data_IF_155823100717
#
_entry.id   IF_155823100717
#
_cell.length_a   1.000
_cell.length_b   1.000
_cell.length_c   1.000
_cell.angle_alpha   90.00
_cell.angle_beta   90.00
_cell.angle_gamma   90.00
#
_symmetry.space_group_name_H-M   'P 1'
#
loop_
_entity.id
_entity.type
_entity.pdbx_description
1 polymer ?
#
# COMPACT_ATOMS: atom_id res chain seq x y z
N UNK A 1 13.39 0.20 13.78
CA UNK A 1 11.91 -0.29 13.99
C UNK A 1 10.89 0.94 13.94
N UNK A 2 9.89 0.64 13.50
CA UNK A 2 8.76 1.70 13.37
C UNK A 2 8.65 2.39 14.65
N UNK A 3 7.94 3.31 14.99
CA UNK A 3 7.56 4.13 16.17
C UNK A 3 6.48 4.36 15.85
N UNK A 4 5.57 3.29 16.60
CA UNK A 4 4.35 3.56 17.08
C UNK A 4 3.61 4.69 18.28
N UNK A 5 2.89 5.25 17.74
CA UNK A 5 1.81 6.27 19.05
C UNK A 5 1.55 5.42 20.14
N UNK A 6 2.10 5.45 21.35
CA UNK A 6 1.66 4.81 21.81
C UNK A 6 -0.14 4.72 22.60
N UNK A 7 -0.28 5.68 22.22
CA UNK A 7 -2.01 6.21 22.00
C UNK A 7 -2.61 5.63 21.24
N UNK A 8 -2.23 5.59 20.03
CA UNK A 8 -2.53 4.00 18.99
C UNK A 8 -3.32 2.76 19.33
N UNK A 9 -1.84 2.47 19.21
CA UNK A 9 -1.79 1.19 20.93
C UNK A 9 -2.67 0.80 21.69
N UNK A 10 -2.78 1.33 22.53
CA UNK A 10 -3.94 1.63 23.51
C UNK A 10 -5.57 1.70 23.64
N UNK A 11 -5.12 2.65 22.09
CA UNK A 11 -6.58 2.62 21.91
C UNK A 11 -7.51 1.67 20.90
N UNK A 12 -6.72 0.68 20.32
CA UNK A 12 -6.69 -0.21 19.79
C UNK A 12 -7.15 -1.35 20.65
N UNK A 13 -6.15 -1.86 21.83
CA UNK A 13 -6.18 -2.48 22.99
C UNK A 13 -7.85 -2.04 23.65
N UNK A 14 -7.90 -1.22 23.55
CA UNK A 14 -9.50 -0.64 24.50
C UNK A 14 -10.35 -1.13 23.46
N UNK A 15 -10.52 -0.98 22.36
CA UNK A 15 -11.47 -1.60 21.63
C UNK A 15 -11.79 -3.21 21.52
N UNK A 16 -10.38 -3.47 21.30
CA UNK A 16 -10.51 -5.08 21.44
C UNK A 16 -11.04 -5.58 22.48
N UNK A 17 -10.90 -5.14 23.83
CA UNK A 17 -11.05 -5.14 25.12
C UNK A 17 -12.97 -5.42 25.23
N UNK A 18 -13.07 -4.41 24.55
CA UNK A 18 -14.49 -3.54 24.41
C UNK A 18 -15.33 -4.15 23.10
N UNK A 19 -14.92 -5.26 22.32
CA UNK A 19 -15.10 -6.32 21.51
C UNK A 19 -16.31 -4.91 20.69
N UNK A 20 -15.11 -4.11 19.96
CA UNK A 20 -15.83 -2.87 19.29
C UNK A 20 -15.52 -3.23 17.97
N UNK A 21 -15.56 -3.49 17.07
CA UNK A 21 -15.13 -3.30 15.38
C UNK A 21 -14.24 -2.20 15.09
N UNK A 22 -13.10 -2.29 14.77
CA UNK A 22 -12.23 -0.99 14.04
C UNK A 22 -11.81 -1.34 12.68
N UNK A 23 -11.31 0.02 12.24
CA UNK A 23 -10.41 -0.26 11.03
C UNK A 23 -8.97 0.73 11.44
N UNK A 24 -7.77 0.10 11.13
CA UNK A 24 -6.87 0.46 11.40
C UNK A 24 -5.86 0.60 10.35
N UNK A 25 -5.09 1.67 9.77
CA UNK A 25 -4.48 2.27 8.88
C UNK A 25 -2.69 2.67 9.24
N UNK A 26 -1.85 1.58 9.27
CA UNK A 26 -0.72 2.45 9.40
C UNK A 26 -0.11 2.36 8.30
N UNK A 27 1.00 3.54 8.03
CA UNK A 27 2.31 3.72 7.19
C UNK A 27 3.35 2.90 7.54
N UNK A 28 3.93 2.71 6.19
CA UNK A 28 5.04 1.66 6.55
C UNK A 28 6.46 1.82 7.48
N UNK A 29 6.20 3.60 7.43
CA UNK A 29 7.54 3.91 8.28
C UNK A 29 6.76 4.17 10.02
N UNK A 30 5.85 3.14 10.26
CA UNK A 30 5.24 3.54 11.27
C UNK A 30 4.74 5.13 12.18
N UNK A 31 5.26 5.99 11.00
CA UNK A 31 4.96 7.01 11.56
C UNK A 31 3.65 7.74 12.11
N UNK A 32 2.35 7.20 10.65
CA UNK A 32 1.08 7.87 11.03
C UNK A 32 0.08 6.22 10.91
N UNK A 33 -0.28 6.53 12.21
CA UNK A 33 -1.82 5.66 12.70
C UNK A 33 -3.00 6.41 12.51
N UNK A 34 -3.54 5.75 12.23
CA UNK A 34 -5.08 6.22 12.11
C UNK A 34 -5.49 4.72 12.33
N UNK A 35 -6.97 5.64 13.35
CA UNK A 35 -8.01 3.99 14.23
C UNK A 35 -9.34 4.65 13.72
N UNK A 36 -10.53 4.07 13.84
CA UNK A 36 -11.53 4.70 12.93
C UNK A 36 -12.86 3.50 13.98
N UNK A 37 -14.20 3.52 14.69
CA UNK A 37 -14.76 2.75 14.99
C UNK A 37 -15.33 3.38 13.62
N UNK A 38 -16.16 1.60 13.56
CA UNK A 38 -16.95 1.73 12.05
C UNK A 38 -17.89 2.87 11.84
N UNK A 39 -18.95 3.73 12.59
CA UNK A 39 -19.66 5.16 12.15
C UNK A 39 -18.44 5.66 12.52
N UNK A 40 -17.01 6.09 12.50
CA UNK A 40 -16.39 7.43 12.44
C UNK A 40 -15.05 7.55 10.98
N UNK A 41 -15.27 5.60 10.36
CA UNK A 41 -14.73 5.51 9.08
C UNK A 41 -15.11 7.38 7.97
N UNK A 42 -13.95 7.93 7.91
CA UNK A 42 -14.18 8.92 7.06
C UNK A 42 -15.00 8.08 5.63
N UNK A 43 -16.06 9.15 4.69
CA UNK A 43 -17.07 8.42 4.21
C UNK A 43 -16.04 8.52 1.84
N UNK A 44 -14.87 9.11 2.07
CA UNK A 44 -13.91 8.79 1.19
C UNK A 44 -12.57 7.47 1.52
N UNK A 45 -13.06 6.58 2.67
CA UNK A 45 -12.26 5.22 2.65
C UNK A 45 -12.76 4.18 2.54
N UNK A 46 -12.74 3.26 0.96
CA UNK A 46 -13.44 2.49 0.84
C UNK A 46 -12.46 1.25 1.27
N UNK A 47 -12.95 0.25 1.12
CA UNK A 47 -12.10 -1.29 1.15
C UNK A 47 -12.93 -2.33 1.20
N UNK A 48 -12.38 -3.53 1.10
CA UNK A 48 -12.98 -5.08 1.12
C UNK A 48 -11.92 -5.80 1.34
N UNK A 49 -12.38 -6.70 2.64
CA UNK A 49 -12.09 -7.73 3.19
C UNK A 49 -12.67 -9.14 3.05
N UNK A 50 -12.48 -10.17 2.85
CA UNK A 50 -13.21 -11.44 2.88
C UNK A 50 -13.85 -11.36 4.74
N UNK A 51 -15.49 -10.99 4.60
CA UNK A 51 -16.76 -11.23 5.72
C UNK A 51 -16.82 -9.17 5.64
N UNK A 52 -16.29 -7.99 5.51
CA UNK A 52 -16.55 -7.36 5.82
C UNK A 52 -16.08 -6.01 4.59
N UNK A 53 -16.71 -4.98 4.72
CA UNK A 53 -16.83 -3.62 3.65
C UNK A 53 -17.68 -4.33 2.30
N UNK A 54 -18.63 -3.72 1.85
CA UNK A 54 -19.45 -3.85 0.61
C UNK A 54 -18.73 -3.73 -0.49
N UNK A 55 -18.42 -4.55 -1.39
CA UNK A 55 -17.94 -4.61 -3.16
C UNK A 55 -19.57 -3.78 -3.42
N UNK A 56 -18.68 -2.44 -3.34
CA UNK A 56 -20.10 -1.42 -4.39
C UNK A 56 -20.00 -2.08 -5.73
N UNK A 57 -20.91 -2.64 -6.27
CA UNK A 57 -21.17 -3.32 -7.34
C UNK A 57 -21.01 -2.84 -9.00
N UNK A 58 -21.41 -1.47 -8.90
CA UNK A 58 -21.02 -0.45 -10.22
C UNK A 58 -19.18 -0.17 -10.15
N UNK A 59 -18.84 -1.26 -10.84
CA UNK A 59 -17.18 -0.52 -11.79
C UNK A 59 -17.92 0.47 -12.90
N UNK A 60 -17.15 1.67 -12.28
CA UNK A 60 -17.20 2.42 -13.41
C UNK A 60 -16.00 2.60 -14.14
N UNK A 61 -15.75 2.07 -15.09
CA UNK A 61 -14.73 2.68 -16.18
C UNK A 61 -14.74 3.68 -17.09
N UNK A 62 -14.36 4.85 -17.38
CA UNK A 62 -14.24 5.64 -18.11
C UNK A 62 -14.10 5.23 -19.24
N UNK A 63 -15.04 4.87 -20.94
CA UNK A 63 -14.74 4.75 -22.24
C UNK A 63 -13.48 4.88 -22.64
N UNK A 64 -12.40 6.03 -22.40
CA UNK A 64 -11.73 6.43 -23.19
C UNK A 64 -10.59 7.06 -21.36
N UNK A 65 -9.99 6.28 -20.80
CA UNK A 65 -8.25 6.81 -20.25
C UNK A 65 -7.57 6.71 -20.11
N UNK A 66 -6.47 7.92 -19.72
CA UNK A 66 -4.95 7.92 -20.03
C UNK A 66 -4.09 6.91 -19.00
N UNK A 67 -3.64 5.82 -19.79
CA UNK A 67 -2.94 5.19 -18.84
C UNK A 67 -1.60 4.64 -19.07
N UNK A 68 -0.50 5.34 -18.66
CA UNK A 68 1.18 5.36 -19.57
C UNK A 68 1.86 4.86 -18.32
N UNK A 69 2.74 3.69 -18.45
CA UNK A 69 4.40 3.61 -17.47
C UNK A 69 5.36 4.26 -18.21
N UNK A 70 6.28 4.92 -17.27
CA UNK A 70 7.42 5.39 -17.51
C UNK A 70 8.36 4.39 -16.95
N UNK A 71 8.71 3.03 -17.53
CA UNK A 71 9.77 2.63 -16.86
C UNK A 71 10.87 2.44 -16.81
N UNK A 72 11.87 2.08 -15.58
CA UNK A 72 13.37 2.88 -15.92
C UNK A 72 13.94 2.08 -17.04
N UNK A 73 14.66 2.81 -17.53
CA UNK A 73 15.49 2.50 -18.87
C UNK A 73 16.40 1.04 -18.35
N UNK A 74 16.32 0.10 -19.69
CA UNK A 74 17.14 -1.16 -19.32
C UNK A 74 18.32 -1.29 -19.02
N UNK A 75 19.36 0.04 -20.00
CA UNK A 75 20.85 -0.09 -19.39
C UNK A 75 20.69 0.44 -17.79
N UNK A 76 20.23 1.25 -17.07
CA UNK A 76 20.21 1.30 -15.96
C UNK A 76 19.24 0.25 -14.61
N UNK A 77 18.88 -0.30 -15.37
CA UNK A 77 18.29 -1.72 -14.97
C UNK A 77 19.45 -2.76 -14.99
N UNK A 78 19.98 -2.97 -16.08
CA UNK A 78 21.17 -3.71 -15.96
C UNK A 78 22.58 -3.77 -15.63
N UNK A 79 22.70 -2.45 -15.52
CA UNK A 79 23.87 -1.53 -14.06
C UNK A 79 23.86 -2.33 -13.02
N UNK A 80 22.52 -2.15 -12.56
CA UNK A 80 22.27 -2.46 -11.18
C UNK A 80 22.11 -3.65 -10.81
N UNK A 81 21.18 -4.62 -11.95
CA UNK A 81 21.09 -5.82 -11.89
C UNK A 81 22.79 -6.66 -11.94
N UNK A 82 23.86 -6.15 -12.59
CA UNK A 82 25.14 -6.89 -12.44
C UNK A 82 26.29 -6.34 -11.28
N UNK A 83 25.23 -5.48 -10.59
CA UNK A 83 25.76 -5.48 -9.33
C UNK A 83 25.17 -6.06 -8.43
N UNK A 84 24.18 -6.09 -8.37
CA UNK A 84 23.38 -7.19 -7.45
C UNK A 84 24.05 -8.75 -7.57
N UNK A 85 24.10 -8.96 -9.12
CA UNK A 85 24.92 -10.59 -9.38
C UNK A 85 26.14 -10.35 -8.88
N UNK A 86 26.76 -9.78 -8.75
CA UNK A 86 28.30 -9.33 -8.55
C UNK A 86 28.29 -10.03 -6.69
N UNK A 87 27.17 -8.86 -6.03
CA UNK A 87 27.39 -9.29 -4.56
C UNK A 87 26.68 -10.73 -4.04
N UNK A 88 26.40 -11.44 -5.24
CA UNK A 88 25.48 -12.44 -4.59
C UNK A 88 26.13 -13.70 -5.08
N UNK A 89 27.00 -13.55 -5.94
CA UNK A 89 27.97 -14.44 -6.38
C UNK A 89 29.40 -14.37 -5.81
N UNK A 90 29.73 -13.02 -4.92
CA UNK A 90 30.86 -12.92 -3.65
C UNK A 90 30.26 -13.71 -2.57
N UNK A 91 29.21 -14.07 -2.73
CA UNK A 91 28.58 -14.96 -1.20
C UNK A 91 28.00 -13.82 -0.18
N UNK A 92 28.14 -12.17 -0.54
CA UNK A 92 27.92 -11.40 0.50
C UNK A 92 25.88 -11.14 0.81
N UNK A 93 24.86 -11.96 -0.15
CA UNK A 93 23.90 -12.26 -0.19
C UNK A 93 23.31 -13.56 -0.98
N UNK A 94 22.27 -14.24 -0.28
CA UNK A 94 21.62 -15.51 -0.69
C UNK A 94 20.48 -14.77 -1.88
N UNK A 95 20.03 -13.42 -1.60
CA UNK A 95 18.52 -12.84 -1.95
C UNK A 95 18.97 -11.60 -1.48
N UNK A 96 18.39 -10.67 -3.25
CA UNK A 96 18.06 -9.54 -3.07
C UNK A 96 16.83 -9.61 -3.53
N UNK A 97 15.95 -8.52 -3.79
CA UNK A 97 14.57 -7.52 -4.15
C UNK A 97 14.87 -6.50 -4.98
N UNK A 98 15.42 -6.65 -6.06
CA UNK A 98 16.35 -5.05 -6.72
C UNK A 98 14.86 -4.62 -7.61
N UNK A 99 14.72 -3.63 -6.94
CA UNK A 99 12.90 -2.86 -7.04
C UNK A 99 13.12 -1.20 -8.15
N UNK A 100 12.69 -1.38 -8.80
CA UNK A 100 12.52 0.44 -9.41
C UNK A 100 11.48 1.30 -9.53
N UNK A 101 10.97 2.15 -9.19
CA UNK A 101 9.77 3.30 -9.26
C UNK A 101 9.50 3.05 -10.75
N UNK A 102 8.47 2.98 -11.13
CA UNK A 102 7.49 3.26 -12.27
C UNK A 102 6.83 4.28 -11.86
N UNK A 103 6.19 5.46 -12.90
CA UNK A 103 6.23 6.76 -13.25
C UNK A 103 5.09 5.95 -13.90
N UNK A 104 3.75 6.53 -13.09
CA UNK A 104 2.51 6.05 -13.78
C UNK A 104 1.48 7.54 -13.85
N UNK A 105 1.24 7.68 -15.51
CA UNK A 105 0.72 8.92 -16.24
C UNK A 105 -0.74 8.76 -16.54
N UNK A 106 -2.04 8.99 -16.08
CA UNK A 106 -2.87 8.76 -16.21
C UNK A 106 -4.17 9.41 -15.90
N UNK A 107 -5.47 9.54 -16.12
CA UNK A 107 -6.28 10.66 -16.18
C UNK A 107 -7.40 9.78 -15.17
N UNK A 108 -6.97 8.32 -14.40
CA UNK A 108 -8.12 7.76 -14.04
C UNK A 108 -7.34 8.31 -12.12
N UNK A 109 -8.54 8.42 -11.54
CA UNK A 109 -8.33 8.96 -10.17
C UNK A 109 -8.00 7.34 -9.67
N UNK A 110 -7.62 7.37 -7.47
CA UNK A 110 -7.42 6.01 -6.85
C UNK A 110 -8.87 5.43 -7.27
N UNK A 111 -10.12 5.98 -7.06
CA UNK A 111 -11.12 5.30 -7.08
C UNK A 111 -11.50 4.79 -8.22
N UNK A 112 -11.13 5.17 -9.51
CA UNK A 112 -11.52 4.34 -10.54
C UNK A 112 -10.44 3.20 -10.80
N UNK A 113 -9.00 3.00 -10.09
CA UNK A 113 -8.34 1.91 -9.89
C UNK A 113 -8.49 1.26 -8.88
N UNK A 114 -9.14 1.75 -8.40
CA UNK A 114 -9.62 0.49 -7.01
C UNK A 114 -10.96 -0.02 -7.24
N UNK A 115 -11.96 0.26 -8.02
CA UNK A 115 -12.90 -0.43 -8.62
C UNK A 115 -12.81 -1.19 -9.72
#
# INVERSE_FOLDING_TARGET
MPVFPASSIALMDSYGTANIPFLFIISFDGTKIHVWRENEIPDWIEFSVPGAGEMRTQKYYPPDFKFTAEPVEYNDYLIAFNEVMQHILRGDSYLLNLTFPTKIDTSLTLKNIYD
#
